data_IF_277330011377
#
_entry.id   IF_277330011377
#
_cell.length_a   1.000
_cell.length_b   1.000
_cell.length_c   1.000
_cell.angle_alpha   90.00
_cell.angle_beta   90.00
_cell.angle_gamma   90.00
#
_symmetry.space_group_name_H-M   'P 1'
#
loop_
_entity.id
_entity.type
_entity.pdbx_description
1 polymer ?
#
# COMPACT_ATOMS: atom_id res chain seq x y z
N UNK A 1 1.33 -10.12 7.86
CA UNK A 1 2.01 -9.76 8.97
C UNK A 1 0.72 -8.54 9.88
N UNK A 2 0.27 -7.70 8.93
CA UNK A 2 -1.04 -6.89 9.92
C UNK A 2 -2.02 -7.64 10.86
N UNK A 3 -3.07 -8.59 9.96
CA UNK A 3 -3.96 -9.16 10.82
C UNK A 3 -3.57 -10.18 11.50
N UNK A 4 -1.88 -10.66 12.22
CA UNK A 4 -1.84 -11.91 12.80
C UNK A 4 -2.73 -13.22 12.09
N UNK A 5 -3.33 -13.36 11.03
CA UNK A 5 -3.58 -14.41 10.50
C UNK A 5 -3.35 -15.11 8.98
N UNK A 6 -2.54 -15.74 8.96
CA UNK A 6 -2.38 -16.62 7.95
C UNK A 6 -3.17 -16.50 6.49
N UNK A 7 -4.51 -17.17 7.51
CA UNK A 7 -5.12 -17.18 6.12
C UNK A 7 -5.94 -16.55 5.73
N UNK A 8 -6.19 -15.54 5.99
CA UNK A 8 -7.19 -14.44 5.34
C UNK A 8 -7.14 -14.04 4.25
N UNK A 9 -5.62 -14.00 3.35
CA UNK A 9 -5.31 -14.07 2.50
C UNK A 9 -4.96 -15.17 1.48
N UNK A 10 -4.73 -16.07 0.47
CA UNK A 10 -4.15 -16.62 -0.75
C UNK A 10 -3.10 -16.42 -0.78
N UNK A 11 -2.12 -16.88 -0.24
CA UNK A 11 -0.57 -16.73 -0.68
C UNK A 11 -0.30 -17.51 -1.66
N UNK A 12 0.15 -16.57 -2.93
CA UNK A 12 0.78 -17.46 -4.36
C UNK A 12 2.14 -16.77 -4.63
N UNK A 13 2.66 -17.90 -4.89
CA UNK A 13 4.18 -17.59 -4.94
C UNK A 13 4.29 -17.11 -6.61
N UNK A 14 3.44 -16.79 -7.02
CA UNK A 14 3.26 -16.78 -8.56
C UNK A 14 2.41 -15.33 -8.76
N UNK A 15 3.38 -14.27 -9.55
CA UNK A 15 2.49 -13.12 -9.21
C UNK A 15 1.65 -13.00 -10.21
N UNK A 16 0.33 -12.11 -9.85
CA UNK A 16 -0.52 -11.68 -10.42
C UNK A 16 -1.83 -12.47 -11.07
N UNK A 17 -2.19 -13.19 -9.55
CA UNK A 17 -2.80 -14.24 -9.42
C UNK A 17 -4.73 -13.34 -8.61
N UNK A 18 -4.15 -12.46 -7.68
CA UNK A 18 -5.29 -11.25 -7.02
C UNK A 18 -6.05 -10.35 -8.90
N UNK A 19 -7.22 -11.05 -9.38
CA UNK A 19 -7.65 -10.31 -10.22
C UNK A 19 -8.72 -9.95 -9.90
N UNK A 20 -9.20 -10.06 -8.89
CA UNK A 20 -10.78 -9.25 -8.41
C UNK A 20 -10.08 -7.92 -7.08
N UNK A 21 -10.78 -7.41 -6.84
CA UNK A 21 -10.85 -6.67 -5.73
C UNK A 21 -11.54 -7.02 -4.16
N UNK A 22 -10.69 -7.74 -3.58
CA UNK A 22 -11.04 -8.52 -2.56
C UNK A 22 -11.01 -7.37 -0.75
N UNK A 23 -12.18 -7.88 -0.68
CA UNK A 23 -12.74 -6.72 0.72
C UNK A 23 -12.77 -7.53 2.11
N UNK A 24 -11.72 -7.35 2.91
CA UNK A 24 -11.42 -8.23 4.22
C UNK A 24 -11.93 -7.37 5.49
N UNK A 25 -12.89 -7.70 6.02
CA UNK A 25 -13.55 -6.88 7.23
C UNK A 25 -12.23 -7.19 8.45
N UNK A 26 -11.95 -6.22 9.08
CA UNK A 26 -10.99 -5.94 10.18
C UNK A 26 -11.49 -5.69 11.14
N UNK A 27 -11.41 -6.58 12.58
CA UNK A 27 -12.24 -5.86 13.64
C UNK A 27 -10.93 -5.45 14.28
N UNK A 28 -10.97 -4.38 15.02
CA UNK A 28 -9.71 -3.95 15.96
C UNK A 28 -10.04 -3.08 17.10
N UNK A 29 -9.05 -3.45 17.97
CA UNK A 29 -9.86 -2.44 19.62
C UNK A 29 -8.26 -1.57 19.70
N UNK A 30 -8.59 -0.54 19.41
CA UNK A 30 -7.51 1.00 20.02
C UNK A 30 -6.87 0.72 21.00
N UNK A 31 -5.98 0.57 21.31
CA UNK A 31 -5.28 0.26 22.89
C UNK A 31 -5.60 1.02 24.42
N UNK A 32 -6.50 1.88 23.90
CA UNK A 32 -7.08 2.96 24.80
C UNK A 32 -8.52 2.81 24.63
N UNK A 33 -9.07 1.94 23.97
CA UNK A 33 -11.12 1.64 23.80
C UNK A 33 -11.57 0.80 24.04
N UNK A 34 -12.87 0.36 24.78
CA UNK A 34 -13.55 -0.71 25.26
C UNK A 34 -14.15 -0.92 23.97
N UNK A 35 -14.28 -0.21 22.86
CA UNK A 35 -15.10 -0.68 21.71
C UNK A 35 -14.23 -0.78 20.59
N UNK A 36 -15.26 -1.69 19.91
CA UNK A 36 -14.60 -2.60 18.51
C UNK A 36 -14.68 -1.99 17.57
N UNK A 37 -14.04 -1.40 16.62
CA UNK A 37 -14.05 -0.66 15.39
C UNK A 37 -13.85 -1.93 14.13
N UNK A 38 -14.66 -1.36 13.21
CA UNK A 38 -14.67 -2.22 12.14
C UNK A 38 -14.74 -1.60 10.95
N UNK A 39 -13.51 -1.83 10.07
CA UNK A 39 -13.28 -1.31 8.59
C UNK A 39 -12.72 -2.27 7.63
N UNK A 40 -12.38 -1.88 6.87
CA UNK A 40 -11.83 -3.01 5.53
C UNK A 40 -10.54 -2.85 4.67
N UNK A 41 -9.89 -3.99 5.07
CA UNK A 41 -8.44 -3.54 4.25
C UNK A 41 -8.85 -4.25 2.60
N UNK A 42 -8.96 -3.48 2.00
CA UNK A 42 -8.92 -4.08 0.39
C UNK A 42 -7.49 -4.01 0.13
N UNK A 43 -7.58 -5.48 -0.87
CA UNK A 43 -6.38 -6.04 -2.05
C UNK A 43 -6.45 -6.17 -3.50
N UNK A 44 -6.02 -4.84 -4.03
CA UNK A 44 -6.11 -4.45 -4.97
C UNK A 44 -5.40 -5.32 -5.94
N UNK A 45 -5.40 -6.07 -7.39
CA UNK A 45 -4.58 -6.29 -8.28
C UNK A 45 -3.43 -5.07 -8.24
N UNK A 46 -2.36 -6.35 -8.37
CA UNK A 46 -1.20 -5.42 -8.69
C UNK A 46 -0.92 -4.34 -10.20
N UNK A 47 -0.68 -3.36 -9.81
CA UNK A 47 -0.68 -2.45 -11.23
C UNK A 47 0.75 -3.11 -12.35
N UNK A 48 2.06 -3.20 -11.26
CA UNK A 48 2.91 -3.51 -12.30
C UNK A 48 3.38 -4.87 -13.47
N UNK A 49 2.33 -6.33 -13.24
CA UNK A 49 1.65 -6.95 -13.94
C UNK A 49 1.83 -7.07 -15.07
N UNK A 50 3.29 -7.36 -15.69
CA UNK A 50 3.72 -6.91 -17.22
C UNK A 50 3.44 -8.23 -18.15
N UNK A 51 2.59 -9.03 -17.80
CA UNK A 51 2.90 -10.74 -18.07
C UNK A 51 1.56 -11.06 -18.50
N UNK A 52 0.54 -9.95 -18.98
CA UNK A 52 -0.69 -9.92 -19.76
C UNK A 52 -0.64 -9.17 -20.98
N UNK A 53 -1.78 -9.89 -21.87
CA UNK A 53 -1.91 -8.77 -22.97
C UNK A 53 -2.54 -7.49 -22.93
N UNK A 54 -2.31 -6.54 -23.20
CA UNK A 54 -2.08 -5.42 -23.18
C UNK A 54 -3.50 -4.47 -23.07
N UNK A 55 -4.50 -5.69 -23.79
CA UNK A 55 -6.34 -5.31 -23.36
C UNK A 55 -6.79 -5.51 -21.70
N UNK A 56 -6.21 -6.85 -21.07
CA UNK A 56 -6.63 -7.25 -20.20
C UNK A 56 -6.09 -6.11 -18.88
N UNK A 57 -4.39 -5.83 -19.57
CA UNK A 57 -3.95 -4.38 -18.57
C UNK A 57 -4.46 -2.82 -18.48
N UNK A 58 -5.09 -3.02 -19.73
CA UNK A 58 -6.36 -1.36 -19.38
C UNK A 58 -7.17 -1.68 -18.83
N UNK A 59 -8.06 -2.89 -19.31
CA UNK A 59 -9.25 -2.96 -18.35
C UNK A 59 -8.59 -3.29 -17.32
N UNK A 60 -7.75 -3.48 -16.00
CA UNK A 60 -7.18 -3.83 -15.05
C UNK A 60 -6.94 -2.14 -14.55
N UNK A 61 -5.96 -1.43 -14.92
CA UNK A 61 -5.86 0.08 -14.26
C UNK A 61 -7.27 0.71 -14.76
N UNK A 62 -8.39 0.71 -16.00
CA UNK A 62 -9.22 1.60 -15.21
C UNK A 62 -10.23 0.79 -14.12
N UNK A 63 -10.27 -0.23 -13.73
CA UNK A 63 -10.95 -1.15 -12.56
C UNK A 63 -10.67 -0.78 -11.29
N UNK A 64 -9.64 -0.65 -11.62
CA UNK A 64 -8.35 0.31 -9.97
C UNK A 64 -8.70 2.02 -9.69
N UNK A 65 -8.52 2.40 -11.18
CA UNK A 65 -9.07 3.90 -10.82
C UNK A 65 -10.40 4.05 -10.97
N UNK A 66 -11.01 3.23 -11.50
CA UNK A 66 -12.53 3.80 -11.37
C UNK A 66 -13.01 3.27 -9.46
N UNK A 67 -12.63 2.66 -9.40
CA UNK A 67 -12.53 1.82 -7.97
C UNK A 67 -11.51 2.89 -6.86
N UNK A 68 -10.86 3.50 -6.91
CA UNK A 68 -9.92 4.50 -6.14
C UNK A 68 -10.68 5.47 -6.03
N UNK A 69 -11.07 6.22 -7.30
CA UNK A 69 -11.84 7.50 -7.38
C UNK A 69 -13.37 7.46 -7.09
N UNK A 70 -13.96 6.46 -6.94
CA UNK A 70 -15.36 6.48 -6.71
C UNK A 70 -15.35 6.15 -5.58
N UNK A 71 -14.64 5.65 -4.30
CA UNK A 71 -15.17 5.10 -3.48
C UNK A 71 -15.00 5.74 -2.09
N UNK A 72 -16.33 6.58 -2.14
CA UNK A 72 -16.37 7.51 -0.80
C UNK A 72 -15.84 7.17 0.60
N UNK A 73 -15.56 6.21 0.97
CA UNK A 73 -14.82 5.63 2.46
C UNK A 73 -13.63 5.07 2.29
N UNK A 74 -13.11 5.81 1.04
CA UNK A 74 -11.46 5.16 0.98
C UNK A 74 -10.61 6.63 1.98
N UNK A 75 -10.14 5.85 3.10
CA UNK A 75 -9.60 6.69 3.93
C UNK A 75 -7.85 7.03 3.68
N UNK A 76 -6.93 5.82 3.10
CA UNK A 76 -5.77 5.83 2.15
C UNK A 76 -5.44 4.67 1.63
N UNK A 77 -4.26 5.03 0.65
CA UNK A 77 -4.08 3.92 -0.26
C UNK A 77 -2.32 3.54 0.22
N UNK A 78 -2.20 2.48 0.28
CA UNK A 78 -0.59 1.82 0.80
C UNK A 78 -0.26 1.13 -0.54
N UNK A 79 0.79 2.23 -0.94
CA UNK A 79 1.73 1.44 -1.99
C UNK A 79 2.62 0.74 -1.42
N UNK A 80 2.82 -0.60 -1.97
CA UNK A 80 3.90 -1.84 -1.90
C UNK A 80 4.63 -1.77 -2.63
N UNK A 81 5.78 -1.02 -1.99
CA UNK A 81 7.35 -1.17 -3.12
C UNK A 81 8.42 -2.06 -2.24
N UNK A 82 9.05 -3.00 -3.39
CA UNK A 82 9.81 -3.71 -2.73
C UNK A 82 11.38 -3.15 -2.49
N UNK A 83 11.88 -2.87 -1.68
CA UNK A 83 12.95 -1.93 -1.29
C UNK A 83 14.17 -2.82 -1.66
N UNK A 84 14.17 -3.82 -2.41
CA UNK A 84 15.25 -4.60 -2.93
C UNK A 84 16.03 -3.66 -4.27
N UNK A 85 14.96 -3.63 -5.11
CA UNK A 85 15.10 -2.73 -6.26
C UNK A 85 15.24 -1.40 -6.68
N UNK A 86 16.21 -0.91 -7.08
CA UNK A 86 16.10 0.87 -7.57
C UNK A 86 14.56 1.00 -7.89
N UNK A 87 14.02 2.85 -7.70
CA UNK A 87 12.88 3.25 -8.02
C UNK A 87 12.29 2.76 -9.58
N UNK A 88 11.36 1.64 -9.49
CA UNK A 88 10.48 1.03 -11.01
C UNK A 88 9.94 2.60 -11.46
N UNK A 89 9.90 2.70 -12.95
CA UNK A 89 9.29 3.41 -13.40
C UNK A 89 7.92 3.71 -13.18
N UNK A 90 6.90 2.23 -13.16
CA UNK A 90 5.48 2.03 -13.02
C UNK A 90 5.49 2.52 -11.46
N UNK A 91 6.23 2.25 -10.81
CA UNK A 91 6.19 2.78 -9.13
C UNK A 91 5.60 4.36 -9.23
N UNK A 92 6.44 5.07 -9.91
CA UNK A 92 6.38 6.47 -9.86
C UNK A 92 5.53 6.62 -10.91
N UNK A 93 5.33 6.11 -12.06
CA UNK A 93 3.91 6.52 -12.50
C UNK A 93 2.78 6.62 -12.31
N UNK A 94 2.53 5.46 -11.24
CA UNK A 94 1.29 5.09 -10.29
C UNK A 94 1.44 6.15 -9.30
N UNK A 95 2.56 6.43 -8.70
CA UNK A 95 2.21 7.29 -7.38
C UNK A 95 1.88 8.79 -8.41
N UNK A 96 2.18 9.42 -9.00
CA UNK A 96 2.27 10.29 -10.09
C UNK A 96 0.76 10.71 -10.73
N UNK A 97 -0.03 9.66 -10.89
CA UNK A 97 -1.67 9.48 -10.95
C UNK A 97 -2.12 9.65 -9.66
N UNK A 98 -1.56 8.96 -8.80
CA UNK A 98 -2.95 9.17 -7.25
C UNK A 98 -2.73 10.83 -6.72
N UNK A 99 -1.59 11.32 -7.48
CA UNK A 99 -1.22 12.90 -7.11
C UNK A 99 -2.47 13.85 -8.17
N UNK A 100 -2.49 13.15 -8.95
CA UNK A 100 -2.96 13.97 -10.12
C UNK A 100 -4.83 13.26 -9.84
N UNK A 101 -4.76 12.58 -9.73
CA UNK A 101 -6.60 12.52 -8.71
C UNK A 101 -6.72 12.59 -7.86
N UNK A 102 -6.10 13.27 -6.41
CA UNK A 102 -5.73 13.96 -5.46
C UNK A 102 -6.31 13.02 -4.42
N UNK A 103 -5.99 11.44 -4.96
CA UNK A 103 -6.16 10.92 -3.20
C UNK A 103 -5.09 10.50 -2.56
N UNK A 104 -5.21 10.02 -1.30
CA UNK A 104 -4.78 10.11 0.29
C UNK A 104 -3.86 8.87 -0.35
N UNK A 105 -2.55 9.05 0.20
CA UNK A 105 -1.85 7.76 -0.24
C UNK A 105 -0.53 7.90 0.79
N UNK A 106 0.06 6.52 0.62
CA UNK A 106 1.11 6.27 1.95
C UNK A 106 1.80 5.28 1.09
N UNK A 107 3.40 5.38 1.09
CA UNK A 107 4.75 4.14 0.47
C UNK A 107 5.00 3.45 1.68
N UNK A 108 5.25 2.20 1.64
CA UNK A 108 5.15 1.00 2.68
C UNK A 108 6.28 0.44 1.76
N UNK A 109 7.53 0.94 2.10
CA UNK A 109 8.78 0.08 1.70
C UNK A 109 8.81 -1.77 2.17
N UNK A 110 8.87 -2.77 1.57
CA UNK A 110 8.71 -4.01 1.94
C UNK A 110 9.74 -4.54 1.87
N UNK A 111 9.80 -5.91 2.54
CA UNK A 111 10.84 -6.57 2.35
C UNK A 111 12.38 -6.32 2.88
N UNK A 112 12.46 -5.51 3.79
CA UNK A 112 13.68 -4.62 4.27
C UNK A 112 14.60 -5.97 5.11
N UNK A 113 14.14 -7.13 5.52
CA UNK A 113 14.93 -7.86 6.12
C UNK A 113 15.54 -8.55 4.70
N UNK A 114 15.31 -8.47 3.55
CA UNK A 114 16.70 -8.93 2.18
C UNK A 114 17.35 -8.31 1.83
N UNK A 115 17.12 -7.35 2.25
CA UNK A 115 19.06 -6.67 2.44
C UNK A 115 19.54 -6.13 3.59
N UNK A 116 20.69 -5.29 3.78
CA UNK A 116 21.63 -4.72 4.55
C UNK A 116 20.79 -3.20 4.71
N UNK A 117 20.96 -2.65 6.06
CA UNK A 117 20.11 -1.40 6.49
C UNK A 117 20.78 -0.05 5.44
N UNK A 118 22.16 -0.20 5.34
CA UNK A 118 22.39 0.85 4.26
C UNK A 118 22.00 0.56 3.17
N UNK A 119 21.78 -0.61 2.79
CA UNK A 119 21.12 -0.29 1.21
C UNK A 119 19.62 -0.39 1.28
N UNK A 120 18.99 -0.28 2.14
CA UNK A 120 17.40 -0.47 2.74
C UNK A 120 17.79 1.23 2.49
N UNK A 121 18.45 1.93 3.21
CA UNK A 121 18.23 3.43 3.13
C UNK A 121 18.92 4.55 2.27
N UNK A 122 19.52 3.78 1.58
CA UNK A 122 19.77 4.34 0.27
C UNK A 122 19.15 4.18 -1.05
N UNK A 123 17.81 2.72 -1.46
CA UNK A 123 17.27 2.79 -1.97
C UNK A 123 16.05 3.36 -1.92
N UNK A 124 15.53 3.81 -0.35
CA UNK A 124 14.59 4.95 -0.68
C UNK A 124 15.28 5.90 -0.45
N UNK A 125 16.51 6.34 0.12
CA UNK A 125 16.67 7.54 -0.39
C UNK A 125 16.36 8.33 -1.94
N UNK A 126 17.20 7.38 -3.03
CA UNK A 126 16.83 7.29 -4.01
C UNK A 126 15.18 7.45 -4.69
N UNK A 127 14.04 6.49 -4.08
CA UNK A 127 12.87 6.63 -4.44
C UNK A 127 12.36 7.90 -4.23
N UNK A 128 12.56 8.89 -3.67
CA UNK A 128 12.08 10.17 -3.41
C UNK A 128 12.83 11.08 -4.17
N UNK A 129 14.61 10.63 -3.96
CA UNK A 129 15.27 11.98 -5.03
C UNK A 129 14.10 11.56 -6.74
N UNK A 130 13.95 10.64 -7.12
CA UNK A 130 13.17 10.27 -8.12
C UNK A 130 11.82 11.20 -7.93
N UNK A 131 10.74 10.98 -7.09
CA UNK A 131 9.62 11.21 -6.72
C UNK A 131 10.12 13.26 -6.75
N UNK A 132 11.02 13.63 -5.82
CA UNK A 132 10.80 14.94 -6.26
C UNK A 132 11.52 15.92 -7.58
N UNK A 133 11.61 15.43 -8.32
CA UNK A 133 11.50 15.56 -9.93
C UNK A 133 9.93 15.99 -10.45
N UNK A 134 8.75 15.70 -9.72
CA UNK A 134 8.00 16.09 -10.00
C UNK A 134 6.66 16.25 -8.47
N UNK A 135 7.53 16.38 -6.99
CA UNK A 135 6.72 16.16 -5.89
C UNK A 135 7.75 17.69 -5.48
N UNK A 136 6.91 18.62 -4.69
CA UNK A 136 7.04 19.33 -3.28
C UNK A 136 7.14 19.14 -2.35
N UNK A 137 6.30 17.76 -1.83
CA UNK A 137 6.03 17.15 -0.98
C UNK A 137 5.87 16.24 -0.80
N UNK A 138 6.85 15.35 -0.29
CA UNK A 138 6.63 13.84 0.27
C UNK A 138 5.70 12.98 0.67
N UNK A 139 4.91 12.22 0.56
CA UNK A 139 3.96 11.32 1.38
C UNK A 139 4.87 11.07 2.54
N UNK A 140 3.99 10.55 3.44
CA UNK A 140 4.20 9.57 4.27
C UNK A 140 4.37 8.27 4.14
N UNK A 141 5.53 7.64 4.71
CA UNK A 141 6.16 6.38 4.57
C UNK A 141 6.37 5.27 5.69
N UNK A 142 6.49 3.98 5.31
CA UNK A 142 7.34 3.40 6.31
C UNK A 142 8.13 1.90 5.67
N UNK A 143 9.32 1.98 6.53
CA UNK A 143 9.78 0.52 6.12
C UNK A 143 9.70 -0.62 6.63
N UNK A 144 9.30 -1.86 6.02
CA UNK A 144 8.71 -2.90 6.67
C UNK A 144 9.25 -4.43 5.92
N UNK A 145 8.81 -5.09 7.34
CA UNK A 145 9.68 -6.79 6.77
C UNK A 145 8.17 -7.71 7.59
N UNK A 146 7.67 -8.36 6.72
CA UNK A 146 6.81 -9.40 6.94
C UNK A 146 7.81 -10.67 7.53
N UNK A 147 8.69 -10.83 7.63
CA UNK A 147 8.96 -11.94 8.78
C UNK A 147 10.00 -11.37 9.26
N UNK A 148 10.13 -10.56 10.20
CA UNK A 148 10.68 -9.86 11.29
C UNK A 148 9.20 -8.99 11.88
N UNK A 149 8.64 -9.16 11.26
CA UNK A 149 7.13 -8.10 11.49
C UNK A 149 7.99 -6.03 11.91
N UNK A 150 8.84 -5.64 11.48
CA UNK A 150 9.64 -4.45 11.93
C UNK A 150 8.16 -3.23 10.87
N UNK A 151 8.14 -2.61 11.20
CA UNK A 151 7.35 -1.41 10.71
C UNK A 151 5.89 -1.10 11.06
N UNK A 152 5.59 -2.88 11.81
CA UNK A 152 3.85 -3.47 11.65
C UNK A 152 3.00 -1.92 12.81
N UNK A 153 3.66 -1.59 14.13
CA UNK A 153 3.19 -1.23 14.71
C UNK A 153 2.98 0.04 13.81
N UNK A 154 3.85 0.31 13.74
CA UNK A 154 3.81 2.34 13.16
C UNK A 154 2.48 1.99 12.18
N UNK A 155 2.58 1.01 10.97
CA UNK A 155 1.08 1.02 9.87
C UNK A 155 0.09 0.93 10.96
N UNK A 156 -0.10 -0.30 11.93
CA UNK A 156 -1.38 -0.46 12.91
C UNK A 156 -1.60 1.30 13.39
N UNK A 157 -0.57 1.76 13.86
CA UNK A 157 -1.24 2.71 14.80
C UNK A 157 -1.85 4.26 14.07
N UNK A 158 -1.16 4.34 12.59
CA UNK A 158 -1.31 5.01 11.55
C UNK A 158 -3.00 4.62 10.67
N UNK A 159 -3.23 3.40 10.42
CA UNK A 159 -4.76 3.16 10.26
C UNK A 159 -5.27 3.50 11.20
N UNK A 160 -5.17 3.17 12.60
CA UNK A 160 -6.32 3.47 13.46
C UNK A 160 -6.00 5.11 13.88
N UNK A 161 -5.46 6.07 13.59
CA UNK A 161 -5.46 7.19 13.59
C UNK A 161 -6.34 7.83 12.21
N UNK A 162 -6.40 7.06 11.01
CA UNK A 162 -6.74 7.44 9.73
C UNK A 162 -8.59 7.33 10.47
N UNK A 163 -8.77 5.83 10.84
CA UNK A 163 -10.04 5.64 11.26
C UNK A 163 -10.89 6.10 12.17
N UNK A 164 -9.76 7.02 13.34
CA UNK A 164 -10.57 7.99 14.15
C UNK A 164 -10.89 9.07 13.45
N UNK A 165 -9.70 9.33 12.68
CA UNK A 165 -10.48 10.85 11.90
C UNK A 165 -11.93 11.08 11.32
N UNK A 166 -11.77 9.80 10.34
CA UNK A 166 -13.10 9.38 9.73
C UNK A 166 -14.24 9.45 10.40
N UNK A 167 -14.11 9.04 11.43
CA UNK A 167 -15.23 8.62 12.60
C UNK A 167 -15.61 10.60 13.31
N UNK A 168 -15.28 11.27 13.21
CA UNK A 168 -15.61 12.47 13.65
C UNK A 168 -15.74 13.23 12.81
N UNK A 169 -15.67 12.92 11.63
CA UNK A 169 -16.64 13.46 10.25
C UNK A 169 -18.27 13.17 10.11
#
# INVERSE_FOLDING_TARGET
MLCNNTKLAKISAAPGKTQLINHYTIESTAANQKTKTNWYLVDLPGYGYAKRAQKLRKEWTKMIEDYLRKRKTLLNIFILIDVRHEPQKIDLEFVDSLGEWQLPFTIVFTKADKEKPGAVERNVKLFFEKMRENWEFLPRYFVTSALNKSGKEEVLDFIDDCNKAFVQQ
#
